data_IF_027999311146
#
_entry.id   IF_027999311146
#
_cell.length_a   1.000
_cell.length_b   1.000
_cell.length_c   1.000
_cell.angle_alpha   90.00
_cell.angle_beta   90.00
_cell.angle_gamma   90.00
#
_symmetry.space_group_name_H-M   'P 1'
#
loop_
_entity.id
_entity.type
_entity.pdbx_description
1 polymer ?
#
# COMPACT_ATOMS: atom_id res chain seq x y z
N UNK A 1 23.33 2.35 8.84
CA UNK A 1 22.56 1.93 8.75
C UNK A 1 21.58 1.72 7.27
N UNK A 2 20.75 3.22 7.24
CA UNK A 2 20.07 3.83 6.35
C UNK A 2 21.03 3.66 4.78
N UNK A 3 22.54 3.60 4.59
CA UNK A 3 23.38 3.73 3.52
C UNK A 3 23.22 2.21 2.83
N UNK A 4 23.61 1.11 3.84
CA UNK A 4 22.94 -0.30 3.87
C UNK A 4 21.27 -0.49 2.97
N UNK A 5 20.60 0.12 3.37
CA UNK A 5 19.52 -0.16 2.98
C UNK A 5 19.23 0.57 1.58
N UNK A 6 19.75 1.51 1.51
CA UNK A 6 19.61 2.71 0.55
C UNK A 6 20.79 1.77 -0.35
N UNK A 7 22.32 1.43 -0.35
CA UNK A 7 22.57 0.41 -1.01
C UNK A 7 22.10 -0.86 -1.35
N UNK A 8 21.33 -1.27 -0.77
CA UNK A 8 20.29 -2.93 -0.99
C UNK A 8 19.19 -2.59 -1.96
N UNK A 9 18.62 -1.61 -1.68
CA UNK A 9 17.27 -1.41 -2.56
C UNK A 9 17.23 -0.51 -3.53
N UNK A 10 18.13 0.82 -3.65
CA UNK A 10 17.94 2.16 -4.20
C UNK A 10 17.08 3.37 -3.45
N UNK A 11 17.37 4.12 -4.14
CA UNK A 11 17.14 5.62 -3.22
C UNK A 11 15.26 5.12 -3.06
N UNK A 12 14.91 4.77 -4.69
CA UNK A 12 13.60 4.65 -4.94
C UNK A 12 12.61 3.29 -4.46
N UNK A 13 13.40 2.48 -4.28
CA UNK A 13 13.01 1.20 -3.67
C UNK A 13 13.12 1.31 -1.94
N UNK A 14 13.93 2.20 -1.38
CA UNK A 14 13.93 2.40 -0.15
C UNK A 14 13.11 3.45 0.71
N UNK A 15 12.81 4.51 -0.61
CA UNK A 15 11.81 5.88 -0.35
C UNK A 15 10.29 4.99 -0.63
N UNK A 16 9.91 3.39 -1.12
CA UNK A 16 8.82 2.79 -1.55
C UNK A 16 8.48 2.56 -0.27
N UNK A 17 9.73 1.40 0.39
CA UNK A 17 9.66 0.18 1.70
C UNK A 17 9.07 1.37 2.65
N UNK A 18 9.77 2.22 2.86
CA UNK A 18 9.65 3.31 3.71
C UNK A 18 8.11 3.91 3.72
N UNK A 19 7.82 4.45 2.53
CA UNK A 19 6.28 4.99 2.78
C UNK A 19 5.85 3.76 3.04
N UNK A 20 5.80 2.59 3.04
CA UNK A 20 4.56 1.60 2.76
C UNK A 20 5.25 1.31 4.35
N UNK A 21 5.85 1.12 5.05
CA UNK A 21 5.88 1.17 6.73
C UNK A 21 5.02 2.23 7.31
N UNK A 22 4.75 3.47 6.79
CA UNK A 22 4.00 4.37 7.00
C UNK A 22 2.77 4.67 6.88
N UNK A 23 2.24 4.21 5.20
CA UNK A 23 0.90 4.29 4.92
C UNK A 23 0.25 3.60 5.90
N UNK A 24 0.99 2.00 5.70
CA UNK A 24 0.03 0.80 6.58
C UNK A 24 -0.56 1.19 8.08
N UNK A 25 0.46 1.76 9.09
CA UNK A 25 -0.30 2.41 10.23
C UNK A 25 -1.24 3.28 10.43
N UNK A 26 -0.80 4.61 9.56
CA UNK A 26 -1.52 5.39 8.89
C UNK A 26 -3.40 5.14 8.43
N UNK A 27 -3.19 4.56 7.73
CA UNK A 27 -4.30 4.00 7.23
C UNK A 27 -5.46 3.26 8.30
N UNK A 28 -5.09 2.13 8.90
CA UNK A 28 -5.34 1.30 9.96
C UNK A 28 -5.66 2.18 11.25
N UNK A 29 -5.18 3.41 11.65
CA UNK A 29 -5.51 3.98 12.70
C UNK A 29 -6.25 5.93 12.11
N UNK A 30 -6.38 5.85 10.62
CA UNK A 30 -7.82 6.91 10.19
C UNK A 30 -8.66 6.02 10.74
N UNK A 31 -8.61 4.99 10.13
CA UNK A 31 -9.83 4.20 10.80
C UNK A 31 -10.83 3.79 12.00
N UNK A 32 -9.38 3.78 13.20
CA UNK A 32 -10.13 3.69 14.34
C UNK A 32 -10.36 5.20 14.82
N UNK A 33 -9.76 6.26 14.54
CA UNK A 33 -9.99 7.52 14.50
C UNK A 33 -11.95 7.78 15.00
N UNK A 34 -12.05 7.15 13.46
CA UNK A 34 -13.57 7.68 13.18
C UNK A 34 -14.80 7.27 14.03
N UNK A 35 -14.38 5.72 14.85
CA UNK A 35 -15.10 4.60 15.11
C UNK A 35 -15.05 5.35 16.72
N UNK A 36 -14.05 6.26 17.24
CA UNK A 36 -14.61 6.46 18.41
C UNK A 36 -15.40 7.78 18.46
N UNK A 37 -16.75 7.92 19.92
CA UNK A 37 -16.99 9.46 20.16
C UNK A 37 -16.61 10.13 20.23
N UNK A 38 -16.23 11.25 19.42
CA UNK A 38 -15.60 12.98 19.63
C UNK A 38 -15.60 13.22 20.97
N UNK A 39 -17.07 13.01 22.00
CA UNK A 39 -17.18 13.65 23.09
C UNK A 39 -16.24 12.51 24.34
N UNK A 40 -16.27 11.58 23.81
CA UNK A 40 -15.32 10.38 25.26
C UNK A 40 -13.87 10.13 24.60
N UNK A 41 -13.30 10.87 23.51
CA UNK A 41 -11.76 10.59 23.00
C UNK A 41 -11.22 12.18 23.58
N UNK A 42 -10.19 12.69 24.53
CA UNK A 42 -9.25 13.71 24.65
C UNK A 42 -7.57 13.60 22.97
N UNK A 43 -8.58 12.80 22.23
CA UNK A 43 -7.45 12.15 21.40
C UNK A 43 -7.46 12.79 20.21
N UNK A 44 -7.97 13.41 19.11
CA UNK A 44 -8.08 14.08 18.21
C UNK A 44 -6.61 15.02 18.12
N UNK A 45 -6.11 15.84 18.76
CA UNK A 45 -5.33 16.53 18.87
C UNK A 45 -3.88 15.97 19.11
N UNK A 46 -4.44 15.18 19.83
CA UNK A 46 -2.85 13.84 19.88
C UNK A 46 -2.46 13.25 19.00
N UNK A 47 -3.55 12.47 18.38
CA UNK A 47 -3.45 11.99 17.24
C UNK A 47 -3.11 12.33 15.75
N UNK A 48 -3.33 13.58 16.08
CA UNK A 48 -2.67 14.50 15.07
C UNK A 48 -1.55 15.20 14.57
N UNK A 49 -1.42 15.57 16.10
CA UNK A 49 0.07 15.56 16.51
C UNK A 49 0.88 14.19 16.00
N UNK A 50 0.66 13.38 16.55
CA UNK A 50 1.04 12.14 16.68
C UNK A 50 1.29 11.77 14.94
N UNK A 51 0.53 11.79 14.28
CA UNK A 51 0.71 11.95 12.73
C UNK A 51 1.26 12.83 11.62
N UNK A 52 1.71 14.36 12.23
CA UNK A 52 2.34 15.30 12.35
C UNK A 52 3.39 14.86 12.35
N UNK A 53 4.10 14.43 13.82
CA UNK A 53 5.49 13.62 14.04
C UNK A 53 6.22 13.13 12.82
N UNK A 54 4.97 11.61 12.93
CA UNK A 54 5.23 11.01 11.87
C UNK A 54 5.43 11.25 10.54
N UNK A 55 4.51 12.15 9.60
CA UNK A 55 5.17 12.77 8.37
C UNK A 55 6.33 13.12 8.75
N UNK A 56 6.33 14.57 9.56
CA UNK A 56 7.98 15.11 9.63
C UNK A 56 8.91 14.39 9.63
N UNK A 57 8.89 12.78 10.02
CA UNK A 57 9.87 12.18 10.74
C UNK A 57 10.22 11.67 9.09
N UNK A 58 9.17 11.22 8.58
CA UNK A 58 9.42 10.61 6.95
C UNK A 58 9.68 11.73 5.57
N UNK A 59 9.23 12.98 5.62
CA UNK A 59 10.04 13.73 5.08
C UNK A 59 11.43 13.91 5.64
N UNK A 60 11.48 14.46 6.53
CA UNK A 60 13.15 14.66 6.66
C UNK A 60 13.96 13.29 6.00
N UNK A 61 13.81 12.02 6.20
CA UNK A 61 14.38 10.54 5.63
C UNK A 61 14.19 10.78 4.16
N UNK A 62 13.04 11.05 3.55
CA UNK A 62 12.93 11.52 2.33
C UNK A 62 13.82 12.43 1.60
N UNK A 63 13.89 13.71 2.59
CA UNK A 63 15.00 14.86 2.14
C UNK A 63 16.59 13.83 2.04
N UNK A 64 16.67 13.49 3.53
CA UNK A 64 17.81 12.84 3.56
C UNK A 64 18.53 11.88 2.34
N UNK A 65 17.56 11.03 1.32
CA UNK A 65 17.97 10.31 0.60
C UNK A 65 18.59 10.64 -0.67
N UNK A 66 18.35 12.15 -0.99
CA UNK A 66 18.82 12.33 -1.80
C UNK A 66 20.41 12.29 -1.81
N UNK A 67 20.68 12.51 -0.84
CA UNK A 67 21.95 13.19 -0.73
C UNK A 67 22.85 11.62 -0.47
N UNK A 68 22.33 10.40 -0.33
CA UNK A 68 23.23 9.36 -0.27
C UNK A 68 24.12 8.63 -1.25
N UNK A 69 25.07 8.66 -1.43
CA UNK A 69 25.72 8.05 -2.69
C UNK A 69 25.64 6.72 -3.13
N UNK A 70 25.48 6.52 -4.41
CA UNK A 70 24.24 5.05 -4.68
C UNK A 70 25.79 4.57 -5.98
N UNK A 71 26.02 3.50 -6.16
CA UNK A 71 26.84 2.76 -6.63
C UNK A 71 26.16 2.34 -8.52
N UNK A 72 26.22 2.39 -9.26
CA UNK A 72 25.56 2.29 -10.41
C UNK A 72 25.48 0.77 -10.69
N UNK A 73 23.67 0.21 -10.51
CA UNK A 73 24.04 -1.18 -10.74
C UNK A 73 22.13 -1.24 -11.36
N UNK A 74 22.10 -2.41 -11.40
CA UNK A 74 21.12 -2.91 -12.04
C UNK A 74 19.99 -3.10 -10.46
N UNK A 75 18.77 -1.65 -10.87
CA UNK A 75 17.94 -1.69 -9.53
C UNK A 75 16.23 -2.02 -9.82
N UNK A 76 15.74 -2.77 -8.69
CA UNK A 76 14.77 -3.24 -9.25
C UNK A 76 13.25 -2.41 -9.56
N UNK A 77 13.18 -0.73 -8.58
CA UNK A 77 12.15 0.10 -8.78
C UNK A 77 13.17 1.19 -9.30
N UNK A 78 14.29 1.31 -9.85
CA UNK A 78 14.58 2.49 -10.55
C UNK A 78 14.38 2.47 -12.25
N UNK A 79 13.37 3.83 -11.53
CA UNK A 79 11.91 4.13 -12.80
C UNK A 79 13.27 4.95 -14.23
N UNK A 80 13.87 4.98 -13.72
CA UNK A 80 15.16 5.71 -15.16
C UNK A 80 15.69 3.67 -16.33
N UNK A 81 15.62 2.85 -15.33
CA UNK A 81 16.16 1.66 -15.75
C UNK A 81 15.33 0.91 -16.32
N UNK A 82 13.84 1.30 -15.96
CA UNK A 82 12.68 0.44 -16.23
C UNK A 82 12.30 0.45 -17.40
N UNK A 83 12.07 -1.07 -18.30
CA UNK A 83 11.27 -0.66 -19.64
C UNK A 83 9.85 -0.03 -19.45
N UNK A 84 9.25 0.17 -20.65
CA UNK A 84 7.72 0.55 -20.38
C UNK A 84 6.80 -0.80 -19.85
N UNK A 85 7.08 -1.98 -20.25
CA UNK A 85 6.64 -2.64 -19.91
C UNK A 85 6.84 -3.32 -18.35
N UNK A 86 7.68 -3.09 -17.57
CA UNK A 86 8.29 -2.97 -16.07
C UNK A 86 7.65 -1.95 -15.36
N UNK A 87 7.19 -0.69 -15.88
CA UNK A 87 6.56 0.43 -15.24
C UNK A 87 5.27 0.10 -15.30
N UNK A 88 4.83 -0.61 -16.07
CA UNK A 88 2.68 -0.87 -16.42
C UNK A 88 2.62 -1.82 -15.41
N UNK A 89 3.57 -2.97 -15.32
CA UNK A 89 3.21 -3.95 -14.49
C UNK A 89 3.35 -3.57 -12.93
N UNK A 90 4.72 -2.84 -12.60
CA UNK A 90 4.38 -2.20 -11.63
C UNK A 90 3.58 -1.47 -10.87
N UNK A 91 3.07 -0.80 -11.56
CA UNK A 91 2.15 0.53 -11.56
C UNK A 91 0.83 -0.26 -11.22
N UNK A 92 0.18 -1.33 -11.90
CA UNK A 92 -0.50 -2.57 -11.80
C UNK A 92 -0.58 -3.26 -10.50
N UNK A 93 0.96 -4.02 -10.34
CA UNK A 93 0.55 -4.67 -8.82
C UNK A 93 1.17 -3.43 -7.55
N UNK A 94 1.75 -2.34 -7.95
CA UNK A 94 1.15 -1.23 -6.66
C UNK A 94 -0.42 -0.94 -6.18
N UNK A 95 -1.27 -0.40 -7.72
CA UNK A 95 -2.57 -0.19 -7.70
C UNK A 95 -3.62 -1.30 -7.06
N UNK A 96 -3.34 -2.50 -7.32
CA UNK A 96 -3.74 -3.81 -6.69
C UNK A 96 -3.58 -4.04 -5.10
N UNK A 97 -2.37 -3.59 -4.69
CA UNK A 97 -1.92 -3.64 -3.46
C UNK A 97 -2.46 -2.53 -3.02
N UNK A 98 -2.92 -1.60 -3.43
CA UNK A 98 -3.52 -0.18 -2.77
C UNK A 98 -5.13 -0.21 -2.59
N UNK A 99 -5.51 -1.45 -3.51
CA UNK A 99 -7.10 -1.24 -3.52
C UNK A 99 -7.28 -2.45 -2.56
N UNK A 100 -6.05 -3.49 -2.19
CA UNK A 100 -6.11 -4.48 -1.21
C UNK A 100 -6.16 -4.01 0.04
N UNK A 101 -5.25 -3.11 0.30
CA UNK A 101 -4.92 -2.46 1.44
C UNK A 101 -6.44 -1.57 2.05
N UNK A 102 -6.97 -0.73 0.96
CA UNK A 102 -8.13 -0.13 0.99
C UNK A 102 -9.30 -0.91 1.29
N UNK A 103 -9.52 -1.78 0.48
CA UNK A 103 -10.49 -3.07 0.77
C UNK A 103 -10.65 -3.54 2.48
N UNK A 104 -9.10 -3.97 2.50
CA UNK A 104 -9.51 -4.56 4.27
C UNK A 104 -9.66 -3.46 5.14
N UNK A 105 -8.68 -2.41 5.20
CA UNK A 105 -9.21 -1.32 6.47
C UNK A 105 -10.89 -1.13 5.82
N UNK A 106 -11.54 -0.70 5.11
CA UNK A 106 -13.37 -0.63 4.98
C UNK A 106 -13.64 -1.47 5.76
N UNK A 107 -13.36 -2.54 5.16
CA UNK A 107 -13.89 -4.10 6.25
C UNK A 107 -13.81 -4.71 7.36
N UNK A 108 -12.99 -3.57 7.85
CA UNK A 108 -12.54 -3.70 9.32
C UNK A 108 -13.13 -2.20 10.04
N UNK A 109 -13.74 -1.17 9.65
CA UNK A 109 -14.60 -0.35 9.61
C UNK A 109 -15.82 -0.41 9.95
N UNK A 110 -15.80 -1.39 9.11
CA UNK A 110 -17.68 -1.21 8.88
C UNK A 110 -18.54 -2.84 9.42
N UNK A 111 -19.57 -2.24 10.41
CA UNK A 111 -20.28 -3.82 11.10
C UNK A 111 -21.05 -3.93 9.50
N UNK A 112 -20.83 -5.25 9.80
CA UNK A 112 -21.02 -6.70 9.05
C UNK A 112 -22.72 -7.04 9.41
N UNK A 113 -22.92 -6.96 10.43
CA UNK A 113 -24.17 -7.31 11.10
C UNK A 113 -25.34 -7.08 9.91
N UNK A 114 -25.79 -5.48 9.29
CA UNK A 114 -26.75 -5.89 8.78
C UNK A 114 -26.79 -6.09 7.08
N UNK A 115 -25.43 -6.38 6.74
CA UNK A 115 -25.46 -7.43 5.23
C UNK A 115 -25.62 -8.59 5.88
N UNK A 116 -25.25 -9.13 6.83
CA UNK A 116 -25.29 -11.05 6.69
C UNK A 116 -27.10 -11.05 7.06
N UNK A 117 -27.62 -10.41 8.22
CA UNK A 117 -28.93 -10.48 8.29
C UNK A 117 -29.41 -10.27 7.05
N UNK A 118 -29.26 -9.03 6.41
CA UNK A 118 -30.29 -8.93 5.22
C UNK A 118 -29.94 -9.88 3.94
N UNK A 119 -28.94 -10.69 4.27
CA UNK A 119 -28.61 -12.01 3.54
C UNK A 119 -29.24 -13.28 3.67
N UNK A 120 -29.22 -13.56 5.32
CA UNK A 120 -29.88 -14.53 5.45
C UNK A 120 -31.59 -14.46 5.47
N UNK A 121 -32.26 -13.21 5.11
CA UNK A 121 -33.39 -13.19 4.93
C UNK A 121 -34.00 -12.80 3.42
N UNK A 122 -32.57 -13.26 2.66
CA UNK A 122 -32.77 -13.72 1.14
C UNK A 122 -32.87 -12.65 0.60
N UNK A 123 -32.60 -11.37 0.80
CA UNK A 123 -32.83 -10.33 0.28
C UNK A 123 -31.50 -10.48 -1.70
N UNK A 124 -31.99 -10.26 -2.31
CA UNK A 124 -31.18 -9.93 -3.60
C UNK A 124 -29.33 -8.89 -3.53
N UNK A 125 -30.38 -7.71 -3.23
CA UNK A 125 -29.57 -6.71 -3.50
C UNK A 125 -28.40 -6.49 -2.65
N UNK A 126 -28.72 -6.93 -1.23
CA UNK A 126 -27.61 -7.24 -0.39
C UNK A 126 -26.76 -8.37 -0.74
N UNK A 127 -27.44 -9.84 -0.88
CA UNK A 127 -26.42 -10.76 -1.66
C UNK A 127 -25.77 -10.14 -3.18
N UNK A 128 -26.09 -9.87 -3.46
CA UNK A 128 -25.26 -9.28 -5.03
C UNK A 128 -24.03 -8.60 -4.24
N UNK A 129 -24.33 -7.37 -3.63
CA UNK A 129 -23.10 -6.56 -3.07
C UNK A 129 -22.43 -7.49 -2.61
N UNK A 130 -22.07 -8.72 -1.10
CA UNK A 130 -21.53 -9.11 -0.61
C UNK A 130 -20.44 -10.40 -1.71
N UNK A 131 -21.30 -10.61 -3.18
CA UNK A 131 -20.75 -11.57 -3.69
C UNK A 131 -19.73 -10.20 -4.85
N UNK A 132 -20.33 -8.72 -4.81
CA UNK A 132 -19.35 -8.13 -5.59
C UNK A 132 -17.96 -7.74 -4.55
N UNK A 133 -18.28 -7.80 -3.32
CA UNK A 133 -17.17 -7.69 -2.75
C UNK A 133 -15.87 -8.61 -2.35
N UNK A 134 -17.14 -9.85 -2.60
CA UNK A 134 -15.67 -11.22 -2.25
C UNK A 134 -15.00 -11.20 -4.30
N UNK A 135 -15.85 -11.11 -4.86
CA UNK A 135 -15.44 -11.20 -6.42
C UNK A 135 -14.05 -10.04 -6.56
N UNK A 136 -13.89 -8.78 -6.18
CA UNK A 136 -13.33 -7.51 -5.66
C UNK A 136 -11.68 -7.92 -5.33
N UNK A 137 -11.96 -8.82 -3.66
CA UNK A 137 -10.79 -9.20 -3.09
C UNK A 137 -10.55 -9.98 -3.99
N UNK A 138 -11.12 -11.42 -4.34
CA UNK A 138 -10.03 -12.43 -5.40
C UNK A 138 -9.23 -11.24 -6.38
N UNK A 139 -10.16 -11.30 -7.04
CA UNK A 139 -9.76 -10.02 -7.87
C UNK A 139 -8.27 -9.18 -7.98
N UNK A 140 -8.30 -8.20 -6.49
CA UNK A 140 -7.22 -7.83 -6.15
C UNK A 140 -5.67 -8.91 -5.93
N UNK A 141 -6.30 -9.55 -4.78
CA UNK A 141 -5.19 -10.55 -4.92
C UNK A 141 -4.64 -11.20 -6.06
N UNK A 142 -5.52 -11.78 -6.62
CA UNK A 142 -5.04 -12.75 -8.75
C UNK A 142 -4.53 -11.24 -8.77
N UNK A 143 -4.69 -10.28 -9.23
CA UNK A 143 -4.12 -8.72 -9.64
C UNK A 143 -2.90 -8.43 -9.07
N UNK A 144 -2.28 -8.58 -7.95
CA UNK A 144 -1.10 -8.55 -7.32
C UNK A 144 0.03 -9.95 -7.34
N UNK A 145 -0.79 -11.30 -7.63
CA UNK A 145 0.10 -12.13 -8.25
C UNK A 145 0.42 -12.35 -9.71
N UNK A 146 -0.42 -12.17 -10.32
CA UNK A 146 0.03 -11.74 -12.05
C UNK A 146 0.30 -10.04 -12.31
N UNK A 147 0.64 -9.55 -11.63
CA UNK A 147 1.42 -8.25 -11.61
C UNK A 147 2.75 -8.22 -11.60
N UNK A 148 2.92 -8.97 -10.35
CA UNK A 148 3.65 -9.43 -9.32
C UNK A 148 5.09 -10.08 -10.95
N UNK A 149 4.58 -11.44 -11.18
CA UNK A 149 5.01 -12.63 -12.00
C UNK A 149 5.41 -11.67 -13.01
N UNK A 150 4.53 -10.72 -13.77
CA UNK A 150 5.03 -9.82 -14.93
C UNK A 150 6.01 -8.84 -14.35
N UNK A 151 5.93 -8.22 -13.50
CA UNK A 151 7.39 -7.27 -13.43
C UNK A 151 8.13 -8.20 -13.03
N UNK A 152 8.54 -9.02 -12.48
CA UNK A 152 9.53 -9.69 -12.24
C UNK A 152 9.93 -10.05 -13.06
N UNK A 153 9.30 -10.80 -14.23
CA UNK A 153 9.85 -11.38 -15.73
C UNK A 153 10.40 -10.45 -16.18
N UNK A 154 10.17 -9.31 -16.31
CA UNK A 154 10.53 -8.15 -16.92
C UNK A 154 11.52 -7.61 -16.34
N UNK A 155 11.70 -7.59 -15.19
CA UNK A 155 13.00 -7.47 -14.46
C UNK A 155 14.10 -8.25 -14.56
N UNK A 156 14.02 -9.65 -14.93
CA UNK A 156 15.10 -10.13 -14.79
C UNK A 156 15.47 -10.10 -16.57
N UNK A 157 14.48 -9.71 -17.60
CA UNK A 157 15.11 -9.54 -19.11
C UNK A 157 15.74 -8.66 -18.87
N UNK A 158 16.23 -7.56 -18.54
CA UNK A 158 16.35 -6.70 -18.52
C UNK A 158 17.81 -6.88 -17.47
N UNK A 159 18.35 -7.65 -16.53
CA UNK A 159 18.83 -8.10 -15.47
C UNK A 159 20.15 -8.89 -16.59
N UNK A 160 19.67 -9.90 -17.61
CA UNK A 160 20.32 -10.65 -18.02
C UNK A 160 20.77 -9.81 -19.61
N UNK A 161 20.21 -8.72 -19.96
CA UNK A 161 20.86 -8.00 -20.78
C UNK A 161 21.75 -7.47 -20.78
N UNK A 162 22.04 -7.11 -19.41
CA UNK A 162 23.04 -5.71 -18.80
C UNK A 162 24.51 -6.23 -18.81
#
# INVERSE_FOLDING_TARGET
MIERLVERFGRTGFAALSSLIWALPMAAWAGSADLSPIDQTAYPWIALAIGLVMLAVWIVLLTRLRNVPVVPRQRRYDLHQMSQGEKRWTLAMIAFATGLIAWLNGAATVDWAPLTSSIAAGKVGPSILALALAVFLVAMVAGIGLSWRRSSAAFQERVSRA
#
